data_IF_721266820603
#
_entry.id   IF_721266820603
#
_cell.length_a   1.000
_cell.length_b   1.000
_cell.length_c   1.000
_cell.angle_alpha   90.00
_cell.angle_beta   90.00
_cell.angle_gamma   90.00
#
_symmetry.space_group_name_H-M   'P 1'
#
loop_
_entity.id
_entity.type
_entity.pdbx_description
1 polymer ?
#
# COMPACT_ATOMS: atom_id res chain seq x y z
N UNK A 1 -27.86 -50.08 -44.03
CA UNK A 1 -27.34 -51.13 -45.00
C UNK A 1 -25.94 -50.89 -45.67
N UNK A 2 -25.21 -51.69 -44.96
CA UNK A 2 -23.54 -50.80 -45.09
C UNK A 2 -22.96 -51.25 -46.76
N UNK A 3 -21.94 -50.48 -46.92
CA UNK A 3 -20.70 -51.38 -48.06
C UNK A 3 -19.40 -50.66 -47.42
N UNK A 4 -18.30 -51.20 -47.16
CA UNK A 4 -17.39 -51.03 -46.17
C UNK A 4 -16.27 -51.29 -47.34
N UNK A 5 -14.95 -50.69 -47.38
CA UNK A 5 -13.55 -50.40 -47.44
C UNK A 5 -12.50 -51.68 -47.86
N UNK A 6 -11.83 -51.93 -48.68
CA UNK A 6 -10.86 -51.04 -48.05
C UNK A 6 -9.31 -51.32 -49.17
N UNK A 7 -8.60 -50.53 -48.68
CA UNK A 7 -6.70 -51.05 -49.15
C UNK A 7 -6.00 -50.26 -50.37
N UNK A 8 -4.50 -49.95 -50.02
CA UNK A 8 -4.00 -49.08 -51.02
C UNK A 8 -2.82 -50.11 -52.13
N UNK A 9 -1.71 -49.59 -52.34
CA UNK A 9 -0.37 -49.12 -51.89
C UNK A 9 0.28 -48.30 -52.96
N UNK A 10 1.46 -47.48 -52.13
CA UNK A 10 2.39 -47.18 -52.31
C UNK A 10 3.33 -45.81 -52.96
N UNK A 11 4.06 -44.97 -52.47
CA UNK A 11 4.89 -44.12 -53.07
C UNK A 11 6.00 -44.34 -54.03
N UNK A 12 6.52 -43.59 -55.11
CA UNK A 12 8.02 -43.56 -55.10
C UNK A 12 8.27 -41.93 -55.51
N UNK A 13 9.66 -41.44 -54.64
CA UNK A 13 10.71 -40.86 -55.31
C UNK A 13 10.79 -39.71 -55.97
N UNK A 14 11.26 -38.64 -55.44
CA UNK A 14 11.45 -37.15 -56.48
C UNK A 14 12.87 -37.53 -57.13
N UNK A 15 13.22 -36.73 -58.14
CA UNK A 15 14.23 -36.13 -58.79
C UNK A 15 14.44 -34.78 -58.86
N UNK A 16 15.23 -34.11 -58.77
CA UNK A 16 15.86 -32.81 -58.58
C UNK A 16 16.09 -31.63 -59.95
N UNK A 17 15.96 -30.33 -59.30
CA UNK A 17 16.05 -29.14 -60.50
C UNK A 17 17.16 -29.46 -61.35
N UNK A 18 17.10 -28.82 -62.55
CA UNK A 18 18.06 -28.14 -63.19
C UNK A 18 17.64 -26.93 -63.97
N UNK A 19 18.34 -25.86 -63.97
CA UNK A 19 17.68 -24.68 -64.38
C UNK A 19 17.89 -23.97 -65.62
N UNK A 20 16.50 -23.42 -66.31
CA UNK A 20 17.32 -22.97 -67.74
C UNK A 20 16.90 -21.02 -66.93
N UNK A 21 17.49 -20.29 -67.16
CA UNK A 21 17.92 -18.99 -67.76
C UNK A 21 16.24 -18.09 -68.04
N UNK A 22 16.50 -17.30 -66.45
CA UNK A 22 15.55 -16.03 -66.35
C UNK A 22 16.11 -15.22 -67.34
N UNK A 23 14.88 -14.40 -68.29
CA UNK A 23 15.41 -13.30 -69.26
C UNK A 23 15.67 -11.88 -68.16
N UNK A 24 16.66 -11.27 -68.78
CA UNK A 24 17.65 -10.35 -67.83
C UNK A 24 17.02 -9.32 -67.44
N UNK A 25 15.72 -8.60 -68.67
CA UNK A 25 15.02 -7.54 -68.54
C UNK A 25 13.56 -7.43 -67.42
N UNK A 26 13.49 -8.62 -66.94
CA UNK A 26 12.47 -8.60 -65.57
C UNK A 26 13.23 -7.78 -64.31
N UNK A 27 14.68 -7.48 -64.40
CA UNK A 27 15.26 -7.49 -63.15
C UNK A 27 15.41 -6.03 -63.10
N UNK A 28 14.97 -4.95 -63.43
CA UNK A 28 15.34 -3.95 -63.13
C UNK A 28 13.92 -3.09 -62.27
N UNK A 29 13.27 -3.61 -62.21
CA UNK A 29 12.02 -2.91 -61.39
C UNK A 29 11.45 -3.29 -60.17
N UNK A 30 12.22 -4.84 -59.38
CA UNK A 30 11.48 -5.62 -59.07
C UNK A 30 12.84 -5.91 -57.34
N UNK A 31 13.45 -4.87 -57.39
CA UNK A 31 14.58 -5.14 -56.10
C UNK A 31 14.01 -4.47 -54.81
N UNK A 32 13.39 -3.43 -55.25
CA UNK A 32 12.69 -2.66 -53.62
C UNK A 32 11.65 -2.99 -53.23
N UNK A 33 10.80 -3.75 -54.03
CA UNK A 33 9.34 -4.47 -53.53
C UNK A 33 9.51 -5.85 -52.85
N UNK A 34 10.97 -7.27 -53.27
CA UNK A 34 11.00 -8.20 -53.14
C UNK A 34 11.92 -7.76 -51.42
N UNK A 35 12.67 -6.82 -50.99
CA UNK A 35 12.84 -6.70 -49.40
C UNK A 35 12.28 -6.05 -48.70
N UNK A 36 10.96 -5.36 -49.01
CA UNK A 36 9.47 -5.16 -48.26
C UNK A 36 9.15 -6.20 -48.12
N UNK A 37 8.68 -6.99 -49.25
CA UNK A 37 8.42 -8.47 -48.94
C UNK A 37 8.57 -8.92 -47.69
N UNK A 38 10.15 -9.24 -47.59
CA UNK A 38 11.05 -10.07 -46.87
C UNK A 38 10.81 -9.65 -45.92
N UNK A 39 10.82 -8.07 -45.49
CA UNK A 39 10.62 -7.56 -43.97
C UNK A 39 9.38 -7.42 -43.47
N UNK A 40 8.01 -7.67 -44.43
CA UNK A 40 6.38 -7.71 -44.00
C UNK A 40 6.44 -9.52 -43.54
N UNK A 41 7.24 -10.49 -44.16
CA UNK A 41 6.85 -11.41 -43.94
C UNK A 41 8.05 -11.95 -42.92
N UNK A 42 9.33 -11.58 -42.31
CA UNK A 42 9.84 -11.68 -41.00
C UNK A 42 9.21 -10.87 -39.76
N UNK A 43 8.58 -9.67 -40.43
CA UNK A 43 7.55 -9.31 -38.56
C UNK A 43 6.66 -10.09 -39.12
N UNK A 44 5.83 -10.45 -40.05
CA UNK A 44 4.30 -11.42 -39.46
C UNK A 44 5.28 -12.29 -38.94
N UNK A 45 6.11 -12.94 -39.04
CA UNK A 45 6.49 -14.18 -38.28
C UNK A 45 7.18 -14.13 -37.01
N UNK A 46 7.66 -13.13 -36.72
CA UNK A 46 7.88 -12.33 -35.08
C UNK A 46 6.59 -11.88 -35.02
N UNK A 47 5.85 -11.40 -35.51
CA UNK A 47 4.29 -11.06 -34.65
C UNK A 47 3.68 -12.19 -34.57
N UNK A 48 3.54 -12.91 -35.33
CA UNK A 48 3.21 -14.48 -34.91
C UNK A 48 3.98 -15.65 -33.79
N UNK A 49 5.17 -15.43 -33.94
CA UNK A 49 5.93 -15.48 -32.84
C UNK A 49 5.70 -14.84 -31.22
N UNK A 50 5.04 -14.30 -31.33
CA UNK A 50 4.66 -12.75 -30.31
C UNK A 50 3.24 -12.92 -30.31
N UNK A 51 2.60 -13.72 -30.62
CA UNK A 51 0.80 -13.74 -30.55
C UNK A 51 0.47 -15.53 -29.97
N UNK A 52 1.56 -15.97 -31.07
CA UNK A 52 1.43 -17.19 -30.99
C UNK A 52 2.72 -17.96 -29.69
N UNK A 53 1.39 -17.91 -28.70
CA UNK A 53 1.84 -19.46 -27.84
C UNK A 53 -0.26 -19.46 -28.07
N UNK A 54 -0.54 -20.50 -28.82
CA UNK A 54 -2.06 -19.69 -29.60
C UNK A 54 -2.73 -21.27 -28.94
N UNK A 55 -3.16 -21.02 -27.72
CA UNK A 55 -3.50 -22.53 -27.15
C UNK A 55 -3.72 -22.67 -25.49
N UNK A 56 -3.65 -21.68 -24.81
CA UNK A 56 -3.96 -21.52 -23.76
C UNK A 56 -5.45 -21.27 -23.69
N UNK A 57 -6.59 -21.85 -23.22
CA UNK A 57 -8.04 -21.53 -23.41
C UNK A 57 -8.38 -20.64 -22.15
N UNK A 58 -7.43 -19.59 -21.95
CA UNK A 58 -7.47 -18.69 -20.39
C UNK A 58 -7.30 -17.58 -21.01
N UNK A 59 -6.81 -17.02 -22.14
CA UNK A 59 -6.60 -15.59 -22.63
C UNK A 59 -8.39 -14.46 -22.63
N UNK A 60 -7.96 -13.52 -21.68
CA UNK A 60 -9.25 -12.78 -21.58
C UNK A 60 -9.51 -12.21 -23.03
N UNK A 61 -10.92 -12.28 -23.15
CA UNK A 61 -11.27 -11.54 -24.16
C UNK A 61 -11.36 -9.93 -23.96
N UNK A 62 -10.14 -8.95 -24.58
CA UNK A 62 -9.76 -7.74 -23.66
C UNK A 62 -10.38 -6.45 -24.76
N UNK A 63 -11.73 -5.82 -24.42
CA UNK A 63 -12.39 -5.05 -25.17
C UNK A 63 -11.48 -3.95 -26.19
N UNK A 64 -11.25 -3.81 -27.21
CA UNK A 64 -10.56 -2.88 -27.97
C UNK A 64 -10.22 -1.53 -27.26
N UNK A 65 -11.41 -0.84 -26.50
CA UNK A 65 -11.72 0.23 -25.90
C UNK A 65 -10.40 0.44 -24.86
N UNK A 66 -9.86 -1.06 -24.35
CA UNK A 66 -9.22 -0.95 -23.18
C UNK A 66 -7.71 -0.86 -23.27
N UNK A 67 -7.60 -1.26 -24.80
CA UNK A 67 -6.05 -0.83 -25.35
C UNK A 67 -5.71 0.41 -25.95
N UNK A 68 -6.71 1.38 -26.45
CA UNK A 68 -6.69 2.36 -27.27
C UNK A 68 -5.83 3.56 -26.32
N UNK A 69 -4.35 3.71 -26.77
CA UNK A 69 -4.19 4.98 -26.24
C UNK A 69 -4.13 6.05 -27.04
N UNK A 70 -4.44 7.38 -26.42
CA UNK A 70 -4.11 8.94 -27.19
C UNK A 70 -2.70 8.61 -27.57
N UNK A 71 -2.12 9.36 -28.77
CA UNK A 71 -1.28 10.03 -28.95
C UNK A 71 0.12 10.54 -27.74
N UNK A 72 1.32 9.74 -27.34
CA UNK A 72 1.59 10.46 -26.11
C UNK A 72 1.27 9.82 -24.94
N UNK A 73 0.11 8.90 -24.80
CA UNK A 73 -0.69 8.67 -23.27
C UNK A 73 0.35 6.98 -23.05
N UNK A 74 0.42 7.28 -22.04
CA UNK A 74 1.05 6.28 -21.12
C UNK A 74 -0.08 5.74 -20.19
N UNK A 75 -0.30 4.12 -20.00
CA UNK A 75 -0.81 3.47 -19.50
C UNK A 75 0.50 2.31 -18.43
N UNK A 76 -0.39 2.60 -17.39
CA UNK A 76 0.38 1.54 -16.48
C UNK A 76 -0.09 0.46 -15.65
N UNK A 77 -0.15 -1.14 -16.64
CA UNK A 77 -0.97 -1.78 -16.08
C UNK A 77 -0.02 -2.68 -15.55
N UNK A 78 -0.88 -3.32 -13.99
CA UNK A 78 -0.22 -4.80 -13.38
C UNK A 78 -0.01 -5.73 -14.38
N UNK A 79 0.87 -6.38 -13.77
CA UNK A 79 1.25 -7.79 -14.67
C UNK A 79 0.16 -8.70 -14.49
N UNK A 80 -0.58 -9.40 -15.14
CA UNK A 80 -1.38 -10.43 -14.57
C UNK A 80 -1.27 -11.80 -13.28
N UNK A 81 0.01 -11.68 -13.95
CA UNK A 81 0.52 -12.92 -12.50
C UNK A 81 0.81 -11.64 -11.27
N UNK A 82 1.54 -10.67 -11.30
CA UNK A 82 1.41 -9.92 -9.95
C UNK A 82 -0.09 -9.70 -9.16
N UNK A 83 -1.18 -9.48 -10.17
CA UNK A 83 -2.74 -9.95 -9.49
C UNK A 83 -2.74 -10.62 -8.53
N UNK A 84 -2.34 -11.84 -9.04
CA UNK A 84 -2.53 -13.37 -8.37
C UNK A 84 -1.61 -13.50 -6.71
N UNK A 85 -0.58 -12.44 -6.83
CA UNK A 85 0.15 -12.78 -5.34
C UNK A 85 -0.56 -12.34 -4.23
N UNK A 86 -0.44 -13.37 -3.61
CA UNK A 86 -1.07 -13.10 -2.18
C UNK A 86 -1.17 -12.43 -1.28
N UNK A 87 0.09 -11.68 -1.63
CA UNK A 87 0.43 -10.69 -0.35
C UNK A 87 -0.60 -9.24 -1.22
N UNK A 88 -0.25 -9.18 -2.66
CA UNK A 88 -1.28 -7.88 -2.92
C UNK A 88 -2.25 -8.23 -2.82
N UNK A 89 -2.94 -9.65 -2.87
CA UNK A 89 -4.69 -9.74 -2.65
C UNK A 89 -4.58 -9.23 -1.02
N UNK A 90 -4.02 -9.86 0.23
CA UNK A 90 -3.97 -9.35 1.55
C UNK A 90 -3.82 -7.81 2.09
N UNK A 91 -2.84 -7.42 0.71
CA UNK A 91 -2.91 -5.52 1.26
C UNK A 91 -4.57 -4.86 0.65
N UNK A 92 -4.87 -5.62 -0.83
CA UNK A 92 -5.89 -5.37 -0.76
C UNK A 92 -7.08 -5.03 -0.26
N UNK A 93 -7.28 -6.50 0.37
CA UNK A 93 -8.10 -6.58 1.29
C UNK A 93 -8.04 -5.98 2.39
N UNK A 94 -6.68 -5.90 3.42
CA UNK A 94 -6.74 -4.73 4.46
C UNK A 94 -6.83 -3.47 4.37
N UNK A 95 -6.91 -3.06 3.57
CA UNK A 95 -7.08 -1.71 2.73
C UNK A 95 -8.64 -1.59 2.84
N UNK A 96 -9.40 -2.66 2.15
CA UNK A 96 -10.76 -1.93 2.05
C UNK A 96 -11.14 -2.36 3.60
N UNK A 97 -11.03 -3.48 4.30
CA UNK A 97 -11.45 -3.62 5.51
C UNK A 97 -11.00 -2.55 6.18
N UNK A 98 -10.20 -2.00 6.13
CA UNK A 98 -9.99 -0.29 6.83
C UNK A 98 -11.15 0.40 6.56
N UNK A 99 -11.24 1.04 5.15
CA UNK A 99 -11.78 1.93 4.82
C UNK A 99 -13.50 1.59 5.03
N UNK A 100 -13.94 0.39 5.09
CA UNK A 100 -15.44 0.04 5.05
C UNK A 100 -15.41 0.25 7.07
N UNK A 101 -14.55 0.01 7.21
CA UNK A 101 -14.63 0.52 9.16
C UNK A 101 -15.02 1.79 9.45
N UNK A 102 -13.88 2.53 8.82
CA UNK A 102 -13.65 3.89 9.00
C UNK A 102 -15.20 4.76 8.51
N UNK A 103 -15.38 3.91 7.30
CA UNK A 103 -17.13 4.71 6.65
C UNK A 103 -18.29 3.68 7.11
N UNK A 104 -17.96 2.94 7.80
CA UNK A 104 -19.44 2.27 8.63
C UNK A 104 -20.35 2.79 8.79
N UNK A 105 -20.41 4.27 9.75
CA UNK A 105 -21.04 5.25 10.04
C UNK A 105 -21.91 5.96 8.99
N UNK A 106 -21.48 5.83 7.86
CA UNK A 106 -21.86 6.37 6.64
C UNK A 106 -22.55 5.42 5.98
N UNK A 107 -22.83 4.18 6.26
CA UNK A 107 -22.91 3.15 5.19
C UNK A 107 -22.58 2.74 4.02
N UNK A 108 -21.16 3.68 3.82
CA UNK A 108 -20.46 2.74 2.53
C UNK A 108 -19.97 1.45 2.52
N UNK A 109 -19.70 0.74 1.66
CA UNK A 109 -18.93 -0.30 1.70
C UNK A 109 -18.44 -0.58 0.24
N UNK A 110 -17.08 -0.49 0.45
CA UNK A 110 -16.03 -0.24 -0.25
C UNK A 110 -16.02 -2.14 -0.90
N UNK A 111 -16.36 -2.63 -1.86
CA UNK A 111 -15.86 -4.47 -2.41
C UNK A 111 -14.67 -4.22 -3.41
N UNK A 112 -14.57 -3.48 -4.56
CA UNK A 112 -13.42 -3.64 -5.44
C UNK A 112 -12.50 -2.14 -5.47
N UNK A 113 -11.48 -1.68 -4.73
CA UNK A 113 -10.60 -0.25 -4.76
C UNK A 113 -10.75 0.45 -6.14
N UNK A 114 -10.69 -0.37 -7.31
CA UNK A 114 -10.52 0.15 -8.30
C UNK A 114 -11.92 0.61 -9.29
N UNK A 115 -12.77 0.03 -8.75
CA UNK A 115 -14.23 0.43 -9.14
C UNK A 115 -15.04 1.39 -8.18
N UNK A 116 -14.77 1.47 -6.89
CA UNK A 116 -15.46 2.18 -6.00
C UNK A 116 -14.82 3.38 -5.91
N UNK A 117 -13.39 3.71 -6.23
CA UNK A 117 -12.48 5.13 -5.76
C UNK A 117 -11.99 5.85 -7.10
N UNK A 118 -12.52 5.36 -7.98
CA UNK A 118 -12.35 5.89 -9.33
C UNK A 118 -13.08 7.21 -9.71
N UNK A 119 -14.54 7.31 -9.12
CA UNK A 119 -14.59 8.84 -9.14
C UNK A 119 -14.61 9.71 -7.99
N UNK A 120 -13.60 9.32 -7.15
CA UNK A 120 -13.55 10.42 -6.24
C UNK A 120 -14.83 9.93 -4.53
N UNK A 121 -15.42 9.62 -4.72
CA UNK A 121 -16.55 9.99 -3.59
C UNK A 121 -15.77 8.69 -2.46
N UNK A 122 -15.37 7.86 -2.83
CA UNK A 122 -15.11 7.03 -1.11
C UNK A 122 -14.04 7.43 -0.45
N UNK A 123 -13.13 8.35 -1.62
CA UNK A 123 -11.76 9.18 -1.33
C UNK A 123 -12.25 10.50 -0.49
N UNK A 124 -13.58 11.26 -1.11
CA UNK A 124 -13.81 12.34 -0.28
C UNK A 124 -14.36 11.63 0.98
N UNK A 125 -15.10 10.62 1.06
CA UNK A 125 -15.62 10.61 2.47
C UNK A 125 -15.05 10.17 3.46
N UNK A 126 -13.80 9.41 2.83
CA UNK A 126 -12.78 8.56 3.56
C UNK A 126 -11.60 10.36 4.65
N UNK A 127 -11.53 10.92 3.58
CA UNK A 127 -10.68 11.95 3.94
C UNK A 127 -11.82 13.18 4.36
N UNK A 128 -12.92 13.30 4.69
CA UNK A 128 -13.64 13.68 5.68
C UNK A 128 -13.66 13.01 6.85
N UNK A 129 -13.86 11.89 6.81
CA UNK A 129 -13.89 11.35 8.66
C UNK A 129 -12.68 11.03 9.09
N UNK A 130 -11.80 11.30 8.03
CA UNK A 130 -10.31 11.16 8.83
C UNK A 130 -9.48 12.45 9.13
N UNK A 131 -10.40 13.69 8.99
CA UNK A 131 -10.02 14.94 8.92
C UNK A 131 -10.88 15.64 9.81
N UNK A 132 -11.96 15.31 10.08
CA UNK A 132 -13.09 16.03 10.91
C UNK A 132 -13.73 16.78 9.99
N UNK A 133 -13.34 17.08 8.83
CA UNK A 133 -13.88 18.36 8.09
C UNK A 133 -14.38 17.57 6.58
N UNK A 134 -15.43 18.77 6.47
CA UNK A 134 -16.04 18.39 5.31
C UNK A 134 -14.96 19.23 4.14
N UNK A 135 -15.26 18.68 2.96
CA UNK A 135 -14.75 19.31 1.20
C UNK A 135 -15.99 19.73 0.29
N UNK A 136 -15.40 21.10 -0.08
CA UNK A 136 -16.18 21.80 -0.55
C UNK A 136 -16.29 20.82 -2.15
N UNK A 137 -17.52 20.34 -2.49
CA UNK A 137 -17.22 19.28 -3.54
C UNK A 137 -18.58 18.86 -3.64
N UNK A 138 -18.93 18.97 -4.67
CA UNK A 138 -20.36 18.17 -5.40
C UNK A 138 -21.13 16.67 -4.99
N UNK A 139 -21.70 16.52 -3.97
CA UNK A 139 -21.95 15.35 -3.33
C UNK A 139 -22.43 14.10 -4.46
N UNK A 140 -22.71 14.28 -5.84
CA UNK A 140 -22.93 13.70 -6.65
C UNK A 140 -22.24 13.98 -8.06
N UNK A 141 -21.68 12.97 -8.71
CA UNK A 141 -21.11 13.75 -9.70
C UNK A 141 -21.41 12.31 -11.26
N UNK A 142 -21.82 12.92 -12.06
CA UNK A 142 -22.52 12.05 -12.98
C UNK A 142 -21.70 12.22 -14.29
N UNK A 143 -21.27 12.72 -14.75
CA UNK A 143 -20.41 13.26 -15.86
C UNK A 143 -18.58 13.00 -15.79
N UNK A 144 -18.39 12.36 -16.62
CA UNK A 144 -17.16 11.71 -16.52
C UNK A 144 -15.78 13.21 -16.09
N UNK A 145 -16.23 14.52 -16.90
CA UNK A 145 -15.76 15.86 -16.58
C UNK A 145 -16.07 16.23 -14.97
N UNK A 146 -16.95 16.17 -14.63
CA UNK A 146 -17.38 16.21 -13.43
C UNK A 146 -16.77 15.49 -12.25
N UNK A 147 -16.31 14.34 -12.36
CA UNK A 147 -15.64 12.90 -11.67
C UNK A 147 -14.20 13.39 -11.67
N UNK A 148 -13.64 13.62 -12.79
CA UNK A 148 -12.21 14.58 -12.86
C UNK A 148 -12.24 15.78 -11.89
N UNK A 149 -12.94 16.41 -11.58
CA UNK A 149 -12.91 17.86 -11.26
C UNK A 149 -12.90 17.84 -9.70
N UNK A 150 -14.00 17.15 -9.53
CA UNK A 150 -14.09 15.93 -7.77
C UNK A 150 -13.09 15.52 -7.36
N UNK A 151 -12.35 14.42 -8.08
CA UNK A 151 -11.16 14.29 -7.22
C UNK A 151 -10.00 14.94 -7.63
N UNK A 152 -10.16 16.06 -8.56
CA UNK A 152 -8.81 17.20 -8.77
C UNK A 152 -8.75 18.18 -7.23
N UNK A 153 -10.19 17.90 -6.89
CA UNK A 153 -10.19 18.84 -5.60
C UNK A 153 -9.99 17.95 -4.32
N UNK A 154 -10.25 16.65 -4.42
CA UNK A 154 -9.82 15.24 -3.30
C UNK A 154 -8.87 15.51 -3.20
N UNK A 155 -8.24 15.12 -4.29
CA UNK A 155 -6.24 14.91 -4.67
C UNK A 155 -5.67 16.28 -3.71
N UNK A 156 -6.07 17.45 -4.21
CA UNK A 156 -5.46 18.60 -3.63
C UNK A 156 -5.50 18.54 -2.28
N UNK A 157 -6.63 18.31 -1.86
CA UNK A 157 -6.76 18.41 -0.56
C UNK A 157 -6.05 17.13 0.89
N UNK A 158 -6.04 15.86 -0.15
CA UNK A 158 -5.22 14.96 0.48
C UNK A 158 -3.60 15.35 0.55
N UNK A 159 -3.16 15.70 -0.55
CA UNK A 159 -1.76 15.88 -1.23
C UNK A 159 -1.33 17.45 0.24
N UNK A 160 -2.31 17.97 0.51
CA UNK A 160 -1.87 19.11 1.67
C UNK A 160 -2.09 18.68 3.02
N UNK A 161 -2.74 17.55 3.15
CA UNK A 161 -3.02 16.77 4.45
C UNK A 161 -1.66 16.12 4.68
N UNK A 162 -0.70 15.12 3.13
CA UNK A 162 0.16 14.36 3.72
C UNK A 162 1.60 14.92 3.41
N UNK A 163 1.65 16.22 2.97
CA UNK A 163 3.11 16.71 2.58
C UNK A 163 2.45 18.22 3.08
N UNK A 164 2.05 18.47 3.56
CA UNK A 164 1.74 20.34 3.84
C UNK A 164 2.05 21.09 2.75
N UNK A 165 1.85 20.86 1.48
CA UNK A 165 1.99 21.71 0.15
C UNK A 165 1.13 20.80 -0.80
N UNK A 166 0.83 21.47 -1.98
CA UNK A 166 -0.10 21.06 -2.80
C UNK A 166 0.59 20.86 -4.23
N UNK A 167 1.77 20.38 -4.10
CA UNK A 167 3.05 19.83 -5.05
C UNK A 167 1.85 18.32 -5.28
N UNK A 168 2.63 18.13 -6.96
CA UNK A 168 2.02 17.02 -7.63
C UNK A 168 2.99 15.81 -6.77
N UNK A 169 2.27 14.61 -6.23
CA UNK A 169 2.90 13.49 -5.99
C UNK A 169 3.35 12.83 -7.26
N UNK A 170 4.38 11.95 -7.53
CA UNK A 170 4.65 11.42 -8.37
C UNK A 170 3.98 9.94 -8.72
N UNK A 171 3.27 9.68 -7.48
CA UNK A 171 2.90 8.51 -7.87
C UNK A 171 1.05 8.26 -7.86
N UNK A 172 0.18 9.24 -7.93
CA UNK A 172 -1.11 9.47 -8.15
C UNK A 172 -1.05 10.72 -8.97
N UNK A 173 -2.22 10.57 -9.82
CA UNK A 173 -2.71 11.97 -10.50
C UNK A 173 -4.45 11.40 -10.70
N UNK A 174 -5.10 12.71 -10.83
CA UNK A 174 -6.38 12.55 -11.53
C UNK A 174 -6.61 11.72 -12.47
N UNK A 175 -5.47 11.79 -13.34
CA UNK A 175 -5.91 10.54 -15.00
C UNK A 175 -5.37 9.43 -14.14
N UNK A 176 -4.20 8.83 -13.30
CA UNK A 176 -4.18 7.52 -13.52
C UNK A 176 -5.34 7.17 -12.05
N UNK A 177 -6.10 8.00 -11.08
CA UNK A 177 -7.36 7.23 -10.07
C UNK A 177 -8.12 7.13 -11.36
N UNK A 178 -8.44 7.74 -11.87
CA UNK A 178 -10.29 7.71 -12.63
C UNK A 178 -9.95 6.74 -13.88
N UNK A 179 -8.40 6.44 -14.30
CA UNK A 179 -8.43 4.93 -15.04
C UNK A 179 -8.26 3.84 -14.41
N UNK A 180 -8.06 3.86 -13.41
CA UNK A 180 -8.53 2.82 -12.40
C UNK A 180 -7.35 1.91 -12.12
N UNK A 181 -6.13 2.70 -11.70
CA UNK A 181 -4.80 2.28 -11.97
C UNK A 181 -4.67 1.86 -10.32
N UNK A 182 -4.82 0.43 -10.14
CA UNK A 182 -4.68 0.00 -8.92
C UNK A 182 -3.35 0.70 -8.12
N UNK A 183 -2.17 0.68 -8.97
CA UNK A 183 -0.76 1.21 -7.69
C UNK A 183 -0.84 2.22 -7.43
N UNK A 184 -1.71 3.17 -8.54
CA UNK A 184 -2.06 4.59 -8.02
C UNK A 184 -2.96 4.28 -6.73
N UNK A 185 -4.04 3.74 -6.75
CA UNK A 185 -4.75 4.04 -5.69
C UNK A 185 -4.00 3.02 -4.54
N UNK A 186 -3.53 1.98 -4.65
CA UNK A 186 -3.01 1.12 -3.66
C UNK A 186 -1.71 2.27 -2.75
N UNK A 187 -0.78 2.93 -3.18
CA UNK A 187 -0.06 4.24 -3.22
C UNK A 187 -0.46 4.94 -2.03
N UNK A 188 -1.59 5.76 -2.81
CA UNK A 188 -2.58 6.79 -2.41
C UNK A 188 -3.03 6.41 -1.20
N UNK A 189 -3.68 5.19 -1.31
CA UNK A 189 -4.52 4.68 0.29
C UNK A 189 -2.98 4.00 1.58
N UNK A 190 -1.78 3.57 0.81
CA UNK A 190 -1.35 3.16 1.96
C UNK A 190 -0.76 4.70 2.40
N UNK A 191 -0.54 5.43 1.80
CA UNK A 191 0.01 6.49 2.35
C UNK A 191 -1.45 7.22 2.99
N UNK A 192 -2.73 7.05 3.49
CA UNK A 192 -3.30 7.69 4.06
C UNK A 192 -3.42 7.05 5.18
N UNK A 193 -3.28 5.74 5.39
CA UNK A 193 -3.18 4.62 6.24
C UNK A 193 -2.45 5.08 6.91
N UNK A 194 -0.86 4.72 6.74
CA UNK A 194 0.21 5.90 7.22
C UNK A 194 0.20 6.64 8.03
N UNK A 195 -0.36 7.76 7.86
CA UNK A 195 -0.61 9.69 7.56
C UNK A 195 -1.41 9.30 8.93
N UNK A 196 -2.41 8.48 8.60
CA UNK A 196 -3.75 8.46 9.60
C UNK A 196 -3.33 7.75 10.72
N UNK A 197 -2.41 6.51 10.60
CA UNK A 197 -2.02 5.53 11.65
C UNK A 197 -3.40 4.81 11.68
N UNK A 198 -4.02 4.58 10.73
CA UNK A 198 -5.13 3.44 10.88
C UNK A 198 -4.78 2.41 11.48
N UNK A 199 -5.53 1.60 12.02
CA UNK A 199 -5.55 0.45 13.24
C UNK A 199 -5.37 -0.58 12.14
N UNK A 200 -4.22 -0.84 10.82
CA UNK A 200 -4.39 -1.86 10.55
C UNK A 200 -2.92 -2.40 10.00
N UNK A 201 -2.71 -3.75 9.91
CA UNK A 201 -1.71 -4.07 9.59
C UNK A 201 -1.44 -4.31 8.12
N UNK A 202 -0.88 -3.22 6.96
CA UNK A 202 -0.59 -3.52 6.41
C UNK A 202 0.91 -4.82 5.71
N UNK A 203 0.81 -5.39 4.77
CA UNK A 203 2.17 -6.41 4.70
C UNK A 203 2.85 -5.63 4.02
N UNK A 204 4.10 -5.87 4.26
CA UNK A 204 5.78 -5.49 4.21
C UNK A 204 5.86 -6.14 2.55
N UNK A 205 6.94 -5.49 2.25
CA UNK A 205 7.47 -6.03 0.94
C UNK A 205 6.62 -6.16 -0.19
N UNK A 206 5.80 -5.61 -0.40
CA UNK A 206 4.26 -6.13 -1.25
C UNK A 206 5.19 -5.21 -2.32
N UNK A 207 5.24 -5.77 -3.70
CA UNK A 207 6.04 -5.29 -5.31
C UNK A 207 5.32 -5.75 -6.26
N UNK A 208 4.91 -5.08 -6.79
CA UNK A 208 3.99 -5.46 -8.43
C UNK A 208 4.71 -5.03 -9.49
N UNK A 209 4.84 -6.34 -10.63
CA UNK A 209 5.81 -5.62 -11.83
C UNK A 209 4.31 -4.88 -12.57
N UNK A 210 4.83 -3.88 -13.06
CA UNK A 210 4.19 -2.84 -13.99
C UNK A 210 4.75 -2.76 -15.59
N UNK A 211 3.83 -3.09 -16.17
CA UNK A 211 3.89 -2.28 -17.57
C UNK A 211 3.60 -1.16 -17.83
N UNK A 212 4.56 -0.82 -18.14
CA UNK A 212 4.09 0.75 -19.08
C UNK A 212 4.09 0.72 -20.36
N UNK A 213 2.77 1.05 -21.35
CA UNK A 213 2.85 0.85 -22.42
C UNK A 213 2.74 2.65 -22.98
N UNK A 214 3.78 2.51 -23.59
CA UNK A 214 3.40 4.41 -24.48
C UNK A 214 3.36 4.04 -26.20
N UNK A 215 2.51 4.79 -27.06
CA UNK A 215 2.27 4.86 -27.85
C UNK A 215 3.12 6.42 -28.10
N UNK A 216 4.23 5.86 -28.74
CA UNK A 216 5.56 6.67 -29.57
C UNK A 216 5.13 7.29 -30.40
N UNK A 217 4.27 6.94 -31.13
CA UNK A 217 4.08 7.12 -32.81
C UNK A 217 2.63 6.51 -32.47
N UNK A 218 1.73 6.47 -34.15
CA UNK A 218 0.90 6.30 -34.26
C UNK A 218 0.62 4.90 -34.43
N UNK A 219 1.85 3.92 -34.99
CA UNK A 219 1.90 3.06 -35.46
C UNK A 219 3.02 1.86 -34.16
N UNK A 220 3.60 2.92 -33.49
CA UNK A 220 4.20 2.16 -32.36
C UNK A 220 4.46 2.39 -30.95
N UNK A 221 4.19 1.29 -30.31
CA UNK A 221 3.85 0.87 -28.86
C UNK A 221 5.26 0.40 -28.27
N UNK A 222 6.10 1.30 -27.63
CA UNK A 222 7.20 1.06 -26.77
C UNK A 222 6.25 -0.09 -25.06
N UNK A 223 6.68 -0.99 -24.58
CA UNK A 223 6.30 -1.12 -23.07
C UNK A 223 7.74 -1.31 -22.38
N UNK A 224 7.89 -1.13 -21.35
CA UNK A 224 8.60 -1.34 -20.30
C UNK A 224 8.38 -1.90 -18.99
N UNK A 225 9.07 -3.00 -18.27
CA UNK A 225 8.05 -3.63 -17.52
C UNK A 225 9.08 -2.58 -16.09
N UNK A 226 8.51 -2.60 -14.88
CA UNK A 226 9.44 -2.31 -14.04
C UNK A 226 8.92 -3.18 -12.62
N UNK A 227 9.41 -3.32 -11.54
CA UNK A 227 9.00 -3.58 -10.23
C UNK A 227 8.99 -2.53 -9.72
N UNK A 228 7.48 -2.27 -9.08
CA UNK A 228 7.08 -1.36 -8.38
C UNK A 228 6.70 -1.78 -6.85
N UNK A 229 7.30 -1.04 -6.00
CA UNK A 229 7.19 -1.49 -4.41
C UNK A 229 5.97 -0.54 -3.88
N UNK A 230 5.06 -1.01 -3.83
CA UNK A 230 3.79 -0.43 -2.82
C UNK A 230 3.94 -0.39 -1.37
N UNK A 231 4.50 -0.86 -0.66
CA UNK A 231 4.61 -1.22 0.81
C UNK A 231 6.27 -1.78 1.13
N UNK A 232 7.10 -1.36 1.58
CA UNK A 232 8.35 -1.21 2.39
C UNK A 232 8.44 -1.48 3.27
N UNK A 233 9.44 -2.00 4.18
CA UNK A 233 9.73 -2.86 5.27
C UNK A 233 9.33 -1.92 6.33
N UNK A 234 8.56 -1.89 7.41
CA UNK A 234 7.85 -0.75 8.64
C UNK A 234 9.12 0.37 8.96
N UNK A 235 10.61 -0.21 8.94
CA UNK A 235 11.71 0.65 9.48
C UNK A 235 11.70 1.95 8.76
N UNK A 236 11.20 2.14 7.43
CA UNK A 236 11.35 3.76 6.84
C UNK A 236 10.69 4.68 7.96
N UNK A 237 9.94 4.00 8.72
CA UNK A 237 9.12 5.53 9.36
C UNK A 237 8.51 4.78 11.05
N UNK A 238 9.78 4.11 11.10
CA UNK A 238 9.65 3.42 12.80
C UNK A 238 8.38 3.32 13.17
N UNK A 239 7.95 1.72 12.55
CA UNK A 239 7.29 0.60 13.05
C UNK A 239 7.93 -0.99 12.84
N UNK A 240 9.15 -1.17 12.95
CA UNK A 240 9.61 -2.62 13.33
C UNK A 240 8.90 -2.61 14.90
N UNK A 241 8.14 -2.96 15.19
CA UNK A 241 8.37 -4.56 16.14
C UNK A 241 8.08 -5.93 15.72
N UNK A 242 9.49 -6.77 15.60
CA UNK A 242 9.51 -7.84 15.22
C UNK A 242 8.13 -8.83 15.75
N UNK A 243 7.39 -9.26 16.06
CA UNK A 243 6.77 -10.02 16.66
C UNK A 243 7.12 -10.49 17.71
N UNK A 244 6.79 -9.85 18.94
CA UNK A 244 7.06 -9.83 20.27
C UNK A 244 5.74 -11.01 20.72
N UNK A 245 6.62 -11.47 21.98
CA UNK A 245 5.51 -11.89 23.34
C UNK A 245 4.36 -11.21 23.52
N UNK A 246 4.24 -10.03 23.58
CA UNK A 246 3.38 -8.99 23.69
C UNK A 246 2.38 -9.42 21.77
N UNK A 247 2.45 -9.62 21.03
CA UNK A 247 1.80 -10.03 20.00
C UNK A 247 1.13 -11.06 19.97
N UNK A 248 1.62 -12.38 20.87
CA UNK A 248 1.38 -13.41 20.64
C UNK A 248 0.30 -13.62 22.16
N UNK A 249 0.84 -12.90 23.31
CA UNK A 249 -0.07 -12.35 23.71
C UNK A 249 -1.86 -11.95 23.85
N UNK A 250 -1.56 -11.04 23.10
CA UNK A 250 -3.25 -10.22 22.42
C UNK A 250 -3.57 -11.40 21.76
N UNK A 251 -3.03 -11.98 20.76
CA UNK A 251 -3.62 -13.28 19.69
C UNK A 251 -4.45 -14.02 20.49
N UNK A 252 -3.48 -14.83 21.38
CA UNK A 252 -3.87 -16.27 21.93
C UNK A 252 -4.02 -16.17 23.37
N UNK A 253 -3.94 -15.51 24.15
CA UNK A 253 -4.11 -15.55 25.29
C UNK A 253 -4.73 -13.81 26.23
N UNK A 254 -5.96 -14.10 26.51
CA UNK A 254 -6.38 -12.44 26.50
C UNK A 254 -6.09 -12.67 27.92
N UNK A 255 -6.41 -14.15 28.93
CA UNK A 255 -6.69 -14.24 30.25
C UNK A 255 -5.31 -13.92 30.72
N UNK A 256 -4.35 -14.01 30.35
CA UNK A 256 -3.03 -13.66 30.78
C UNK A 256 -2.67 -12.49 30.37
N UNK A 257 -2.89 -11.22 29.79
CA UNK A 257 -3.10 -10.23 29.55
C UNK A 257 -4.02 -9.47 30.81
N UNK A 258 -4.67 -10.04 31.60
CA UNK A 258 -5.28 -9.58 32.09
C UNK A 258 -4.15 -9.37 33.68
N UNK A 259 -3.63 -10.88 33.49
CA UNK A 259 -2.58 -11.11 34.72
C UNK A 259 -1.62 -10.14 34.44
N UNK A 260 -1.02 -9.57 33.08
CA UNK A 260 0.40 -9.12 32.99
C UNK A 260 -0.65 -7.52 33.47
N UNK A 261 -1.29 -6.74 32.77
CA UNK A 261 -2.08 -5.38 33.17
C UNK A 261 -2.07 -5.26 34.85
N UNK A 262 -2.59 -6.35 35.49
CA UNK A 262 -2.70 -6.23 37.11
C UNK A 262 -1.33 -5.84 37.80
N UNK A 263 -0.49 -6.77 37.31
CA UNK A 263 1.31 -6.75 37.95
C UNK A 263 2.03 -5.64 37.22
N UNK A 264 1.41 -5.08 36.12
CA UNK A 264 2.09 -3.76 35.85
C UNK A 264 1.53 -2.56 36.81
N UNK A 265 0.37 -2.23 36.81
CA UNK A 265 -0.79 -1.56 37.80
C UNK A 265 -0.03 -1.44 38.89
N UNK A 266 -0.07 -2.95 39.92
CA UNK A 266 1.06 -2.58 41.25
C UNK A 266 2.23 -2.24 41.15
N UNK A 267 3.24 -2.24 39.85
CA UNK A 267 4.35 -2.08 39.66
C UNK A 267 4.41 -0.79 39.88
N UNK A 268 3.67 0.29 38.88
CA UNK A 268 3.32 1.55 38.68
C UNK A 268 2.83 2.23 39.88
N UNK A 269 2.40 1.62 40.74
CA UNK A 269 1.36 2.75 41.78
C UNK A 269 2.08 2.19 42.81
N UNK A 270 3.06 1.43 43.13
CA UNK A 270 4.67 1.24 44.37
C UNK A 270 5.12 2.35 43.87
N UNK A 271 5.76 3.46 43.00
CA UNK A 271 5.84 4.03 42.99
C UNK A 271 5.27 5.09 42.99
N UNK A 272 4.41 5.71 42.14
CA UNK A 272 3.32 6.95 42.03
C UNK A 272 2.69 6.87 43.06
N UNK A 273 2.27 6.55 44.08
CA UNK A 273 1.82 6.20 45.22
C UNK A 273 2.40 7.36 46.40
N UNK A 274 3.54 7.43 46.34
CA UNK A 274 4.95 8.31 46.63
C UNK A 274 4.55 10.21 46.37
N UNK A 275 3.85 10.08 45.25
CA UNK A 275 3.45 11.60 44.69
C UNK A 275 1.98 11.44 44.94
N UNK A 276 1.44 11.08 45.44
CA UNK A 276 -0.59 10.80 45.55
C UNK A 276 -1.06 10.45 43.90
N UNK A 277 -0.08 9.69 43.45
CA UNK A 277 -0.74 9.80 42.08
C UNK A 277 -1.35 8.11 42.15
N UNK A 278 -2.29 7.54 41.89
CA UNK A 278 -2.64 6.15 41.68
C UNK A 278 -3.46 5.58 39.98
N UNK A 279 -2.82 4.69 39.73
CA UNK A 279 -3.43 3.92 38.06
C UNK A 279 -4.62 3.26 38.33
N UNK A 280 -5.35 3.17 37.85
CA UNK A 280 -6.72 2.33 37.95
C UNK A 280 -6.64 1.73 36.90
N UNK A 281 -6.80 2.15 35.06
CA UNK A 281 -6.55 1.84 33.99
C UNK A 281 -4.91 2.28 32.90
N UNK A 282 -4.44 1.50 32.73
CA UNK A 282 -3.55 1.23 31.83
C UNK A 282 -3.71 1.98 30.46
N UNK A 283 -4.83 1.78 29.64
CA UNK A 283 -5.86 2.23 28.44
C UNK A 283 -5.90 3.59 28.35
N UNK A 284 -5.97 3.95 29.92
CA UNK A 284 -5.94 5.65 29.34
C UNK A 284 -4.90 6.29 30.32
N UNK A 285 -4.58 5.95 31.57
CA UNK A 285 -3.51 7.14 32.27
C UNK A 285 -2.06 6.97 32.16
N UNK A 286 -1.79 6.99 31.15
CA UNK A 286 -0.06 7.23 30.13
C UNK A 286 -0.48 7.87 29.02
N UNK A 287 -1.41 8.32 28.47
CA UNK A 287 -1.54 8.56 27.06
C UNK A 287 -0.93 10.30 26.80
N UNK A 288 -0.77 10.83 28.26
CA UNK A 288 -0.54 12.31 28.64
C UNK A 288 1.24 12.43 28.44
N UNK A 289 1.63 11.35 28.57
CA UNK A 289 2.91 11.48 29.44
C UNK A 289 3.59 11.95 30.59
N UNK A 290 2.23 12.51 31.60
CA UNK A 290 3.03 12.57 32.53
C UNK A 290 3.44 11.81 33.67
N UNK A 291 2.40 10.80 33.36
CA UNK A 291 2.95 9.52 34.36
C UNK A 291 3.83 8.88 33.98
N UNK A 292 4.46 9.10 33.12
CA UNK A 292 5.87 8.39 32.18
C UNK A 292 7.10 9.01 33.15
N UNK A 293 6.77 10.66 32.96
CA UNK A 293 7.72 11.35 33.11
C UNK A 293 8.41 11.16 34.54
N UNK A 294 6.91 11.36 35.37
CA UNK A 294 7.09 11.26 37.02
C UNK A 294 7.28 9.53 37.22
N UNK A 295 6.97 8.82 36.77
CA UNK A 295 7.67 7.33 37.08
C UNK A 295 9.33 7.02 36.85
N UNK A 296 9.55 7.84 35.29
CA UNK A 296 10.86 7.77 35.08
C UNK A 296 11.89 8.46 36.19
N UNK A 297 11.30 9.51 37.11
CA UNK A 297 11.88 10.57 38.24
C UNK A 297 11.68 9.66 39.46
N UNK A 298 11.19 9.02 39.54
CA UNK A 298 10.64 7.98 40.57
C UNK A 298 11.56 7.07 40.81
N UNK A 299 11.88 6.30 39.53
CA UNK A 299 12.72 4.78 39.69
C UNK A 299 13.92 5.01 39.54
N UNK A 300 14.59 6.40 39.28
CA UNK A 300 15.80 6.68 39.70
C UNK A 300 16.49 7.69 40.99
N UNK A 301 15.45 8.27 40.73
CA UNK A 301 15.29 8.70 42.26
C UNK A 301 16.02 10.30 41.78
N UNK A 302 15.86 11.23 40.60
CA UNK A 302 16.03 12.29 40.41
C UNK A 302 14.72 13.44 39.99
N UNK A 303 14.74 13.95 40.28
CA UNK A 303 13.67 15.13 40.35
C UNK A 303 13.12 15.75 38.36
N UNK A 304 11.92 15.36 38.01
CA UNK A 304 11.99 15.79 36.36
C UNK A 304 11.71 17.31 36.96
N UNK A 305 12.48 18.31 35.63
CA UNK A 305 12.12 19.39 36.02
C UNK A 305 10.58 19.69 35.27
N UNK A 306 9.89 20.20 36.05
CA UNK A 306 8.50 20.89 35.63
C UNK A 306 8.76 21.69 34.52
N UNK A 307 9.54 22.58 33.60
CA UNK A 307 9.51 22.75 32.49
C UNK A 307 10.24 22.22 31.11
N UNK A 308 10.64 20.94 31.46
CA UNK A 308 10.94 20.35 30.28
C UNK A 308 9.54 19.27 29.48
N UNK A 309 8.53 19.34 30.64
CA UNK A 309 7.24 18.34 30.12
C UNK A 309 6.43 19.30 30.98
N UNK A 310 4.95 19.29 29.95
CA UNK A 310 4.09 19.50 30.44
C UNK A 310 2.76 19.06 31.44
N UNK A 311 2.74 19.05 32.44
CA UNK A 311 1.60 18.46 33.91
C UNK A 311 0.52 18.62 32.94
N UNK A 312 0.09 19.60 32.26
CA UNK A 312 -1.54 19.31 31.84
C UNK A 312 -1.81 19.94 30.68
N UNK A 313 -1.19 18.63 29.68
CA UNK A 313 -1.02 18.81 27.85
C UNK A 313 -2.41 19.02 27.64
N UNK A 314 -2.92 19.96 26.90
CA UNK A 314 -4.16 20.62 26.39
C UNK A 314 -4.23 20.07 24.71
N UNK A 315 -3.08 20.16 24.09
CA UNK A 315 -3.19 19.12 22.75
C UNK A 315 -2.71 17.99 22.80
N UNK A 316 -2.50 17.85 21.79
CA UNK A 316 -1.77 16.27 21.03
C UNK A 316 -0.45 16.46 20.99
N UNK A 317 0.07 17.46 20.41
CA UNK A 317 1.86 17.93 20.38
C UNK A 317 2.59 17.88 21.56
N UNK A 318 1.56 18.67 22.60
CA UNK A 318 2.02 18.32 24.06
C UNK A 318 2.12 16.81 25.11
N UNK A 319 1.12 16.61 24.05
CA UNK A 319 1.17 14.83 25.14
C UNK A 319 2.24 14.21 24.18
N UNK A 320 2.84 14.27 22.71
CA UNK A 320 3.52 13.70 22.31
C UNK A 320 5.06 14.28 22.90
N UNK A 321 5.12 15.19 22.91
CA UNK A 321 6.34 16.42 23.74
C UNK A 321 6.51 15.30 25.36
N UNK A 322 5.39 15.33 25.83
CA UNK A 322 5.53 14.32 26.85
C UNK A 322 6.59 13.28 27.26
N UNK A 323 6.34 12.36 26.10
CA UNK A 323 6.17 10.84 26.24
C UNK A 323 7.33 10.65 25.59
N UNK A 324 7.65 11.66 24.42
CA UNK A 324 8.84 11.85 23.90
C UNK A 324 10.09 11.84 24.81
N UNK A 325 9.76 13.01 25.26
CA UNK A 325 10.81 13.78 26.85
C UNK A 325 10.62 12.41 27.58
N UNK A 326 9.82 11.39 28.08
CA UNK A 326 10.06 10.59 28.93
C UNK A 326 10.87 9.19 28.39
N UNK A 327 10.92 9.24 26.65
CA UNK A 327 11.51 7.95 26.30
C UNK A 327 13.14 8.42 26.36
N UNK A 328 13.26 9.88 26.08
CA UNK A 328 15.09 10.41 26.16
C UNK A 328 15.80 10.19 27.53
N UNK A 329 14.68 10.31 29.17
CA UNK A 329 15.20 10.03 30.10
C UNK A 329 15.10 8.76 30.39
N UNK A 330 14.35 7.53 29.94
CA UNK A 330 14.23 6.33 29.48
C UNK A 330 16.00 5.69 28.80
N UNK A 331 16.57 6.23 27.86
CA UNK A 331 17.48 6.25 26.89
C UNK A 331 18.73 6.68 27.85
N UNK A 332 18.96 7.69 28.39
CA UNK A 332 20.07 8.65 29.15
C UNK A 332 20.19 8.02 30.83
N UNK A 333 19.37 6.87 31.26
CA UNK A 333 19.73 5.70 31.90
C UNK A 333 19.81 4.64 31.51
N UNK A 334 20.24 4.74 30.34
CA UNK A 334 20.73 3.05 29.33
C UNK A 334 19.51 2.14 29.65
N UNK A 335 18.75 2.55 29.47
CA UNK A 335 17.43 1.24 28.66
C UNK A 335 17.58 1.76 27.28
N UNK A 336 16.99 0.25 26.65
CA UNK A 336 17.19 0.31 24.74
C UNK A 336 15.84 1.02 24.60
N UNK A 337 15.83 1.98 23.77
CA UNK A 337 14.96 3.17 22.77
C UNK A 337 13.69 1.97 22.93
N UNK A 338 12.75 2.70 23.63
CA UNK A 338 11.39 2.35 23.79
C UNK A 338 10.70 1.54 22.03
N UNK A 339 10.63 0.72 22.03
CA UNK A 339 10.48 0.15 20.40
C UNK A 339 8.54 0.89 20.20
N UNK A 340 8.06 1.86 21.05
CA UNK A 340 6.68 2.45 20.72
C UNK A 340 6.79 3.38 20.14
N UNK A 341 6.20 4.28 19.64
CA UNK A 341 6.27 5.64 19.23
C UNK A 341 5.57 6.97 20.28
N UNK A 342 6.13 7.85 20.54
CA UNK A 342 5.49 8.39 21.19
C UNK A 342 3.81 8.94 21.53
N UNK A 343 3.34 8.90 19.76
CA UNK A 343 1.81 9.12 19.55
C UNK A 343 1.56 7.73 19.76
N UNK A 344 2.01 6.71 19.71
CA UNK A 344 1.49 5.69 19.85
C UNK A 344 0.54 5.52 21.43
N UNK A 345 1.53 5.85 22.09
CA UNK A 345 1.24 5.86 23.52
C UNK A 345 -0.02 7.24 23.60
N UNK A 346 0.02 8.03 23.10
CA UNK A 346 -0.79 9.23 22.94
C UNK A 346 -2.39 8.95 22.24
N UNK A 347 -2.26 7.75 21.61
CA UNK A 347 -3.34 7.61 20.70
C UNK A 347 -3.87 6.50 21.41
N UNK A 348 -3.55 5.94 22.42
CA UNK A 348 -4.07 4.75 23.45
C UNK A 348 -3.89 3.24 23.11
N UNK A 349 -2.67 3.74 22.50
CA UNK A 349 -2.54 1.94 22.41
C UNK A 349 -1.70 1.07 22.89
N UNK A 350 -2.69 0.41 23.83
CA UNK A 350 -2.51 -0.37 25.20
C UNK A 350 -1.27 -1.44 25.15
N UNK A 351 -1.18 -2.36 24.08
CA UNK A 351 0.22 -2.82 23.46
C UNK A 351 1.15 -1.83 23.53
N UNK A 352 1.81 -0.74 23.09
CA UNK A 352 2.74 0.17 23.00
C UNK A 352 2.71 0.42 24.66
N UNK A 353 1.42 0.76 25.29
CA UNK A 353 1.87 1.57 26.53
C UNK A 353 2.60 0.12 27.62
N UNK A 354 2.07 -1.14 27.22
CA UNK A 354 2.36 -2.28 28.32
C UNK A 354 3.28 -2.79 27.72
N UNK A 355 4.34 -2.31 26.64
CA UNK A 355 5.93 -2.81 25.88
C UNK A 355 6.42 -1.97 26.86
N UNK A 356 6.51 -0.46 26.75
CA UNK A 356 7.24 0.34 27.24
C UNK A 356 7.06 0.25 29.15
N UNK A 357 6.01 -0.26 29.92
CA UNK A 357 5.42 -0.37 31.31
C UNK A 357 6.58 -1.90 31.50
N UNK A 358 6.54 -2.30 30.74
CA UNK A 358 7.23 -3.76 31.09
C UNK A 358 8.55 -3.97 30.99
N UNK A 359 9.16 -3.01 29.80
CA UNK A 359 10.45 -2.62 30.19
C UNK A 359 11.04 -2.56 31.14
N UNK A 360 10.44 -1.16 31.76
CA UNK A 360 10.80 -0.59 32.85
C UNK A 360 10.45 -1.70 34.30
N UNK A 361 9.12 -2.36 34.22
CA UNK A 361 9.36 -3.21 35.38
C UNK A 361 10.17 -4.22 35.10
N UNK A 362 11.03 -4.87 33.85
CA UNK A 362 12.12 -5.98 33.73
C UNK A 362 13.56 -5.18 34.51
N UNK A 363 13.47 -4.14 34.50
CA UNK A 363 14.93 -3.08 34.81
C UNK A 363 14.68 -2.98 36.30
N UNK A 364 13.45 -2.57 36.79
CA UNK A 364 13.24 -2.29 37.67
C UNK A 364 12.88 -3.44 39.01
N UNK A 365 12.34 -4.62 38.22
CA UNK A 365 11.71 -5.52 39.24
C UNK A 365 12.71 -5.72 40.83
N UNK A 366 13.93 -5.21 40.59
CA UNK A 366 14.44 -5.62 42.04
C UNK A 366 14.10 -4.58 42.85
N UNK A 367 13.95 -3.58 42.42
CA UNK A 367 13.17 -2.08 43.08
C UNK A 367 11.34 -2.52 43.67
N UNK A 368 11.33 -3.37 42.96
CA UNK A 368 9.51 -3.95 42.53
C UNK A 368 8.85 -4.61 43.99
#
# INVERSE_FOLDING_TARGET
MSSPRPKSPRTPVLPKKEDKEESFWDKIGTIGRKKRIKEVQDVQAEGKYAIDSPGSPIAPEIPPEEYSLNENEERAIIEPRSLEDPRLKELIQVLIEWINDELATQRIIVKDISEDLYDGQVLQKLLEMLTKTKLDVPEVTQSEEGQRQKLAIVLRAVNRVLYGTAKPVPKWSVDSIHSKNVVSILHLLVALARHFRAPVRLPENVSVNVVVVKKDNPNQLSHRTFAETITTTYDDLGMKCERDAFDALFDHAPDKLQVVKKSLITFVNKHLSKVNLEVMDLDKQFHDGVYLCLLMGLLEGFFVPLYDFHLLPEDFDQKVHNVSFAFELMQDVGLAKPKARPEDIVNHDLKSTLRVLYNLFTKYKSLA
#
